data_IF_441267083491
#
_entry.id   IF_441267083491
#
_cell.length_a   1.000
_cell.length_b   1.000
_cell.length_c   1.000
_cell.angle_alpha   90.00
_cell.angle_beta   90.00
_cell.angle_gamma   90.00
#
_symmetry.space_group_name_H-M   'P 1'
#
loop_
_entity.id
_entity.type
_entity.pdbx_description
1 polymer ?
#
# COMPACT_ATOMS: atom_id res chain seq x y z
N UNK A 1 10.47 45.69 1.62
CA UNK A 1 9.86 44.58 0.99
C UNK A 1 10.67 43.59 1.92
N UNK A 2 10.65 42.32 2.66
CA UNK A 2 11.70 41.56 2.90
C UNK A 2 11.47 40.95 1.43
N UNK A 3 12.50 40.09 1.66
CA UNK A 3 12.77 39.26 0.62
C UNK A 3 12.46 37.94 1.07
N UNK A 4 11.42 37.40 0.20
CA UNK A 4 11.20 35.71 0.12
C UNK A 4 12.21 34.23 0.14
N UNK A 5 13.17 35.21 -0.17
CA UNK A 5 14.80 34.03 -0.17
C UNK A 5 15.49 34.37 1.42
N UNK A 6 15.16 33.35 2.42
CA UNK A 6 15.76 33.74 3.36
C UNK A 6 17.18 32.90 3.57
N UNK A 7 17.88 32.86 4.36
CA UNK A 7 19.11 31.84 4.98
C UNK A 7 18.96 30.47 4.51
N UNK A 8 20.08 29.66 3.72
CA UNK A 8 19.87 28.26 3.70
C UNK A 8 19.32 27.31 4.78
N UNK A 9 20.45 27.62 5.70
CA UNK A 9 19.58 27.18 7.31
C UNK A 9 17.93 27.10 7.56
N UNK A 10 17.40 28.34 7.52
CA UNK A 10 16.48 28.06 7.25
C UNK A 10 15.22 27.16 6.55
N UNK A 11 15.91 26.41 5.54
CA UNK A 11 14.89 25.91 4.62
C UNK A 11 15.33 24.23 5.02
N UNK A 12 16.72 24.10 5.41
CA UNK A 12 17.11 22.77 5.85
C UNK A 12 16.22 22.59 7.81
N UNK A 13 16.04 23.70 8.60
CA UNK A 13 15.35 23.49 9.60
C UNK A 13 13.98 23.67 9.33
N UNK A 14 13.60 24.19 8.31
CA UNK A 14 11.77 23.80 8.18
C UNK A 14 11.35 22.41 7.94
N UNK A 15 12.45 21.95 6.71
CA UNK A 15 12.52 20.72 6.49
C UNK A 15 12.38 19.43 7.25
N UNK A 16 13.52 19.68 8.22
CA UNK A 16 13.71 18.66 9.48
C UNK A 16 12.78 18.99 10.54
N UNK A 17 12.35 19.87 10.90
CA UNK A 17 10.97 20.27 11.51
C UNK A 17 9.84 19.08 11.17
N UNK A 18 9.44 19.53 10.01
CA UNK A 18 8.43 18.62 8.95
C UNK A 18 8.16 16.97 9.09
N UNK A 19 9.89 16.93 8.86
CA UNK A 19 9.99 15.78 9.24
C UNK A 19 10.40 14.61 10.42
N UNK A 20 10.50 15.53 11.25
CA UNK A 20 10.76 15.01 12.91
C UNK A 20 9.07 14.99 12.93
N UNK A 21 8.56 16.47 12.89
CA UNK A 21 7.08 16.20 13.50
C UNK A 21 5.98 14.83 12.95
N UNK A 22 6.61 14.46 11.55
CA UNK A 22 5.98 13.48 10.58
C UNK A 22 6.17 12.26 11.21
N UNK A 23 7.66 11.50 11.29
CA UNK A 23 8.45 10.53 12.06
C UNK A 23 7.71 10.29 13.39
N UNK A 24 8.02 11.64 14.55
CA UNK A 24 7.00 11.19 15.67
C UNK A 24 5.85 11.06 15.73
N UNK A 25 4.54 11.49 14.42
CA UNK A 25 3.42 10.53 14.81
C UNK A 25 3.18 9.25 14.60
N UNK A 26 4.41 9.26 13.37
CA UNK A 26 4.64 7.52 13.15
C UNK A 26 4.54 6.36 13.84
N UNK A 27 6.12 7.09 14.95
CA UNK A 27 6.84 5.99 15.92
C UNK A 27 5.87 6.21 16.96
N UNK A 28 4.69 7.10 17.37
CA UNK A 28 4.01 6.93 18.52
C UNK A 28 2.59 6.01 18.10
N UNK A 29 2.47 5.90 17.19
CA UNK A 29 1.56 5.27 16.73
C UNK A 29 2.20 4.02 16.62
N UNK A 30 3.34 3.43 16.03
CA UNK A 30 4.19 2.18 16.26
C UNK A 30 4.57 1.59 17.64
N UNK A 31 4.71 2.44 18.59
CA UNK A 31 4.69 1.98 20.33
C UNK A 31 3.67 1.59 20.47
N UNK A 32 2.25 2.42 19.97
CA UNK A 32 1.34 2.31 21.22
C UNK A 32 0.67 0.95 20.30
N UNK A 33 0.61 0.43 19.01
CA UNK A 33 0.64 -0.84 18.19
C UNK A 33 1.79 -2.09 18.80
N UNK A 34 2.95 -1.85 18.99
CA UNK A 34 3.63 -2.61 19.84
C UNK A 34 3.62 -3.06 21.08
N UNK A 35 3.24 -2.07 22.20
CA UNK A 35 2.56 -2.43 22.97
C UNK A 35 0.96 -3.09 23.17
N UNK A 36 0.29 -3.12 22.02
CA UNK A 36 -1.17 -4.05 22.03
C UNK A 36 -0.86 -5.38 21.99
N UNK A 37 0.07 -5.81 20.88
CA UNK A 37 0.87 -6.73 20.35
C UNK A 37 1.34 -7.64 21.37
N UNK A 38 2.20 -7.16 22.40
CA UNK A 38 2.99 -7.30 23.38
C UNK A 38 1.97 -8.11 24.70
N UNK A 39 0.73 -7.68 24.54
CA UNK A 39 -0.31 -7.60 25.50
C UNK A 39 -0.96 -8.30 25.40
N UNK A 40 -0.95 -8.62 23.93
CA UNK A 40 -2.09 -9.90 23.50
C UNK A 40 -2.16 -11.37 24.12
N UNK A 41 -3.46 -11.77 24.00
CA UNK A 41 -3.29 -13.26 25.47
C UNK A 41 -3.02 -14.24 23.43
N UNK A 42 -2.51 -15.46 23.81
CA UNK A 42 -1.60 -16.52 22.93
C UNK A 42 -2.75 -16.94 22.29
N UNK A 43 -3.18 -16.93 20.88
CA UNK A 43 -4.09 -17.18 20.11
C UNK A 43 -4.88 -16.23 19.13
N UNK A 44 -4.61 -15.16 19.29
CA UNK A 44 -5.69 -13.99 18.08
C UNK A 44 -4.58 -12.84 17.79
N UNK A 45 -3.08 -12.91 17.89
CA UNK A 45 -2.70 -11.65 17.59
C UNK A 45 -1.89 -11.82 16.25
N UNK A 46 -2.51 -12.62 14.57
CA UNK A 46 -1.78 -11.98 13.64
C UNK A 46 -2.96 -11.09 13.32
N UNK A 47 -3.30 -10.68 13.66
CA UNK A 47 -4.01 -9.04 13.18
C UNK A 47 -3.35 -8.33 13.98
N UNK A 48 -2.61 -8.21 15.14
CA UNK A 48 -2.22 -7.05 15.55
C UNK A 48 -1.03 -6.90 15.25
N UNK A 49 0.00 -8.20 14.87
CA UNK A 49 1.12 -7.99 14.35
C UNK A 49 1.15 -7.86 13.06
N UNK A 50 0.12 -8.14 12.02
CA UNK A 50 -0.15 -7.20 10.74
C UNK A 50 0.10 -5.93 10.70
N UNK A 51 -1.09 -5.50 11.78
CA UNK A 51 -1.00 -3.93 11.63
C UNK A 51 0.49 -3.33 12.40
N UNK A 52 1.09 -4.01 12.96
CA UNK A 52 2.54 -3.81 13.88
C UNK A 52 3.43 -3.28 12.59
N UNK A 53 3.46 -4.42 11.70
CA UNK A 53 4.62 -4.50 10.23
C UNK A 53 4.11 -3.60 9.59
N UNK A 54 2.86 -3.22 9.15
CA UNK A 54 2.37 -2.47 8.53
C UNK A 54 2.65 -1.17 8.63
N UNK A 55 2.68 -0.71 10.22
CA UNK A 55 2.94 1.11 10.70
C UNK A 55 4.57 1.14 11.00
N UNK A 56 5.38 -0.38 10.97
CA UNK A 56 7.03 -0.19 11.39
C UNK A 56 7.40 0.11 9.76
N UNK A 57 6.70 -0.80 8.71
CA UNK A 57 6.94 -0.54 7.06
C UNK A 57 6.96 0.97 6.80
N UNK A 58 5.53 1.45 7.27
CA UNK A 58 5.28 3.23 6.77
C UNK A 58 6.00 4.18 7.87
N UNK A 59 6.42 3.86 9.19
CA UNK A 59 7.61 5.08 9.49
C UNK A 59 9.11 4.24 8.51
N UNK A 60 9.62 3.09 8.72
CA UNK A 60 10.74 2.93 7.54
C UNK A 60 11.07 3.85 6.67
N UNK A 61 10.15 3.39 5.51
CA UNK A 61 9.72 3.77 4.19
C UNK A 61 9.47 5.40 4.13
N UNK A 62 9.02 6.03 5.18
CA UNK A 62 8.17 7.37 5.50
C UNK A 62 9.81 8.49 6.05
N UNK A 63 10.93 7.73 6.80
CA UNK A 63 12.01 8.13 7.04
C UNK A 63 12.86 7.60 5.78
N UNK A 64 13.35 6.80 5.17
CA UNK A 64 13.95 6.88 3.62
C UNK A 64 13.61 7.76 2.72
N UNK A 65 12.40 8.20 2.43
CA UNK A 65 12.02 8.75 1.76
C UNK A 65 12.13 10.58 2.28
N UNK A 66 12.54 10.73 3.25
CA UNK A 66 12.62 12.30 4.04
C UNK A 66 13.91 11.92 3.42
N UNK A 67 14.51 11.21 3.92
CA UNK A 67 16.11 11.58 3.71
C UNK A 67 16.65 11.53 2.49
N UNK A 68 16.14 11.08 1.53
CA UNK A 68 16.25 10.79 0.10
C UNK A 68 15.77 11.88 -0.66
N UNK A 69 14.62 12.98 -0.08
CA UNK A 69 14.44 13.75 -0.69
C UNK A 69 14.62 14.85 -0.36
N UNK A 70 14.94 15.03 1.01
CA UNK A 70 15.71 16.27 1.60
C UNK A 70 16.43 17.87 0.62
N UNK A 71 17.55 17.33 0.37
CA UNK A 71 18.71 17.89 -0.83
C UNK A 71 17.61 18.51 -1.68
N UNK A 72 16.83 17.87 -2.72
CA UNK A 72 16.28 18.08 -3.57
C UNK A 72 14.81 19.16 -3.42
N UNK A 73 14.06 18.94 -2.11
CA UNK A 73 13.10 19.72 -2.00
C UNK A 73 13.57 21.10 -1.28
N UNK A 74 14.31 20.98 -0.64
CA UNK A 74 15.78 22.24 -0.37
C UNK A 74 15.50 22.92 -1.51
N UNK A 75 16.21 22.69 -2.28
CA UNK A 75 16.64 23.56 -3.38
C UNK A 75 15.46 23.75 -4.20
N UNK A 76 14.06 23.09 -4.46
CA UNK A 76 13.39 23.29 -5.28
C UNK A 76 12.53 24.35 -4.19
N UNK A 77 12.68 24.74 -3.06
CA UNK A 77 11.89 25.59 -2.12
C UNK A 77 12.81 26.64 -2.05
N UNK A 78 14.17 26.91 -2.52
CA UNK A 78 14.83 27.93 -2.40
C UNK A 78 14.72 28.88 -3.93
N UNK A 79 15.07 27.80 -4.45
CA UNK A 79 14.71 27.82 -6.03
C UNK A 79 13.49 28.84 -6.31
N UNK A 80 11.91 28.29 -5.65
CA UNK A 80 10.77 29.06 -5.80
C UNK A 80 10.97 30.41 -5.26
N UNK A 81 11.69 30.73 -3.70
CA UNK A 81 11.61 32.25 -3.38
C UNK A 81 12.66 32.65 -4.33
N UNK A 82 13.64 32.32 -4.79
CA UNK A 82 14.32 32.76 -5.71
C UNK A 82 13.77 33.70 -6.66
N UNK A 83 12.90 32.47 -7.39
CA UNK A 83 11.72 32.78 -8.35
C UNK A 83 10.88 34.31 -8.07
N UNK A 84 10.40 33.78 -6.85
CA UNK A 84 9.28 35.18 -6.15
C UNK A 84 9.97 36.24 -6.14
N UNK A 85 11.16 36.34 -5.62
CA UNK A 85 12.51 37.53 -5.52
C UNK A 85 12.49 38.35 -6.64
N UNK A 86 12.67 37.57 -7.76
CA UNK A 86 13.03 38.03 -8.90
C UNK A 86 11.76 38.26 -9.93
N UNK A 87 10.92 37.87 -9.55
CA UNK A 87 9.40 38.55 -10.10
C UNK A 87 8.99 39.90 -9.24
N UNK A 88 9.14 40.11 -8.20
CA UNK A 88 8.75 40.76 -7.56
C UNK A 88 9.65 42.11 -8.26
N UNK A 89 11.19 41.76 -8.22
CA UNK A 89 12.23 42.68 -8.39
C UNK A 89 11.97 43.48 -9.82
N UNK A 90 11.02 42.86 -11.16
CA UNK A 90 11.13 42.79 -12.46
C UNK A 90 9.76 43.27 -12.32
N UNK A 91 8.62 43.00 -11.63
CA UNK A 91 7.59 43.48 -11.52
C UNK A 91 6.86 45.12 -11.69
N UNK A 92 6.35 45.45 -12.64
CA UNK A 92 5.94 46.78 -12.66
C UNK A 92 4.77 47.07 -12.21
N UNK A 93 4.60 47.98 -11.23
CA UNK A 93 2.92 48.24 -10.69
C UNK A 93 2.43 48.94 -11.67
N UNK A 94 1.19 48.69 -12.09
CA UNK A 94 0.16 49.04 -12.63
C UNK A 94 -0.23 50.38 -12.71
N UNK A 95 0.05 51.25 -13.36
CA UNK A 95 -0.23 53.26 -13.20
C UNK A 95 -2.05 53.09 -13.44
N UNK A 96 -2.15 54.54 -12.83
CA UNK A 96 -3.41 55.00 -13.48
C UNK A 96 -4.62 54.19 -12.62
N UNK A 97 -4.70 53.35 -11.19
CA UNK A 97 -5.76 52.82 -11.13
C UNK A 97 -6.26 53.69 -9.94
N UNK A 98 -7.92 54.01 -10.19
CA UNK A 98 -8.71 55.33 -8.91
C UNK A 98 -9.53 54.14 -8.46
N UNK A 99 -9.59 55.01 -7.18
CA UNK A 99 -10.62 54.66 -6.36
C UNK A 99 -12.49 54.45 -6.75
N UNK A 100 -13.26 53.30 -7.21
CA UNK A 100 -14.41 53.56 -7.57
C UNK A 100 -15.31 54.60 -7.02
N UNK A 101 -15.07 54.78 -5.46
CA UNK A 101 -15.73 55.78 -4.61
C UNK A 101 -15.43 57.32 -5.55
N UNK A 102 -14.17 57.49 -4.89
CA UNK A 102 -13.89 59.28 -4.85
C UNK A 102 -12.73 59.39 -6.12
N UNK A 103 -12.41 58.47 -6.86
CA UNK A 103 -11.71 58.88 -8.18
C UNK A 103 -10.22 59.13 -7.53
N UNK A 104 -9.62 59.37 -6.78
CA UNK A 104 -8.45 59.56 -6.65
C UNK A 104 -7.41 58.34 -7.01
N UNK A 105 -6.42 58.32 -6.93
CA UNK A 105 -5.17 57.39 -7.52
C UNK A 105 -5.22 56.30 -6.16
N UNK A 106 -4.92 55.60 -6.26
CA UNK A 106 -4.84 54.28 -5.67
C UNK A 106 -2.92 54.10 -5.56
N UNK A 107 -2.59 53.48 -3.76
CA UNK A 107 -1.77 53.36 -4.08
C UNK A 107 -1.32 51.97 -3.15
N UNK A 108 -0.27 50.96 -3.48
CA UNK A 108 0.40 49.63 -3.77
C UNK A 108 0.39 49.29 -1.77
N UNK A 109 -0.26 48.89 -1.15
CA UNK A 109 -0.49 48.87 0.43
C UNK A 109 0.57 47.37 0.52
N UNK A 110 0.16 46.67 -0.67
CA UNK A 110 0.45 44.48 -0.26
C UNK A 110 0.70 44.46 -1.56
N UNK A 111 1.77 43.32 -1.80
CA UNK A 111 1.83 42.84 -2.96
C UNK A 111 2.04 41.44 -2.66
N UNK A 112 1.65 40.55 -2.75
CA UNK A 112 1.26 38.87 -2.56
C UNK A 112 1.12 38.02 -4.08
N UNK A 113 1.46 36.99 -3.79
CA UNK A 113 1.41 36.02 -4.99
C UNK A 113 0.14 35.12 -4.68
N UNK A 114 -1.05 34.95 -5.58
CA UNK A 114 -2.03 34.03 -5.17
C UNK A 114 -1.87 33.13 -5.51
N UNK A 115 -2.25 31.93 -5.17
CA UNK A 115 -2.63 30.71 -5.41
C UNK A 115 -0.94 29.60 -5.57
N UNK A 116 -1.48 28.46 -6.37
CA UNK A 116 -0.09 27.78 -7.16
C UNK A 116 0.19 28.36 -8.57
N UNK A 117 -0.07 29.31 -9.02
CA UNK A 117 -0.22 30.16 -10.44
C UNK A 117 1.37 30.71 -10.25
N UNK A 118 1.80 31.14 -9.42
CA UNK A 118 2.67 32.23 -9.30
C UNK A 118 2.51 33.55 -10.01
N UNK A 119 0.99 34.09 -9.74
CA UNK A 119 0.93 35.23 -10.36
C UNK A 119 1.12 36.62 -8.92
N UNK A 120 1.50 37.32 -9.65
CA UNK A 120 1.85 38.30 -8.92
C UNK A 120 0.67 39.62 -8.96
N UNK A 121 0.30 39.89 -7.70
CA UNK A 121 -1.10 40.80 -7.19
C UNK A 121 -0.39 41.74 -6.53
N UNK A 122 -1.16 42.80 -7.22
CA UNK A 122 -0.72 44.04 -6.24
C UNK A 122 -2.00 44.36 -5.50
N UNK A 123 -2.29 44.57 -3.89
CA UNK A 123 -3.55 44.68 -3.57
C UNK A 123 -3.09 46.49 -3.36
N UNK A 124 -4.03 47.14 -3.91
CA UNK A 124 -4.00 48.87 -3.46
C UNK A 124 -5.22 49.53 -2.40
N UNK A 125 -5.04 50.13 -1.72
CA UNK A 125 -5.45 51.01 -0.88
C UNK A 125 -6.01 52.35 -1.49
N UNK A 126 -6.95 52.96 -1.12
CA UNK A 126 -7.06 54.45 -1.33
C UNK A 126 -6.57 55.60 -0.11
N UNK A 127 -5.97 56.26 -0.42
CA UNK A 127 -5.41 57.48 0.41
C UNK A 127 -6.57 57.63 1.63
N UNK A 128 -7.58 57.81 0.96
CA UNK A 128 -9.11 58.02 2.00
C UNK A 128 -9.42 56.69 3.05
N UNK A 129 -8.85 55.47 2.37
CA UNK A 129 -9.00 54.53 2.93
C UNK A 129 -10.53 54.01 3.01
N UNK A 130 -11.20 54.33 1.56
CA UNK A 130 -11.95 53.53 1.08
C UNK A 130 -12.55 52.29 0.03
N UNK A 131 -13.36 51.75 1.08
CA UNK A 131 -13.72 50.37 0.21
C UNK A 131 -14.53 49.98 -0.53
N UNK A 132 -14.62 49.16 -1.56
CA UNK A 132 -13.48 47.85 -1.47
C UNK A 132 -11.82 48.65 -1.99
N UNK A 133 -10.93 47.52 -1.63
CA UNK A 133 -9.86 47.64 -1.76
C UNK A 133 -9.68 46.65 -3.17
N UNK A 134 -8.91 46.99 -3.94
CA UNK A 134 -8.27 46.34 -5.33
C UNK A 134 -7.40 45.84 -5.63
N UNK A 135 -7.16 44.66 -6.11
CA UNK A 135 -6.49 44.09 -6.26
C UNK A 135 -6.29 43.78 -7.55
N UNK A 136 -5.03 44.12 -8.26
CA UNK A 136 -4.57 44.14 -9.68
C UNK A 136 -3.73 42.89 -10.26
N UNK A 137 -3.54 42.07 -11.14
CA UNK A 137 -2.44 41.43 -11.48
C UNK A 137 -1.09 42.75 -12.48
N UNK A 138 -0.16 41.92 -11.99
CA UNK A 138 1.05 42.77 -13.12
C UNK A 138 0.35 43.16 -14.91
N UNK A 139 -0.49 42.69 -15.25
CA UNK A 139 -0.80 42.50 -16.74
C UNK A 139 -2.06 43.65 -16.37
N UNK A 140 -2.45 44.50 -15.03
CA UNK A 140 -3.28 45.35 -15.22
C UNK A 140 -5.18 44.80 -14.89
N UNK A 141 -4.93 43.54 -15.39
CA UNK A 141 -6.15 43.05 -14.90
C UNK A 141 -6.73 42.96 -13.45
N UNK A 142 -7.91 42.77 -13.18
CA UNK A 142 -8.55 42.97 -11.57
C UNK A 142 -8.49 41.87 -11.37
N UNK A 143 -8.20 41.18 -10.04
CA UNK A 143 -8.42 39.98 -9.56
C UNK A 143 -9.67 40.50 -8.36
N UNK A 144 -10.44 39.10 -9.00
CA UNK A 144 -11.67 39.23 -7.77
C UNK A 144 -11.78 37.95 -7.07
N UNK A 145 -11.76 38.13 -6.15
CA UNK A 145 -11.94 36.84 -5.37
C UNK A 145 -13.10 35.66 -5.95
N UNK A 146 -13.47 34.89 -5.80
CA UNK A 146 -14.22 33.72 -5.77
C UNK A 146 -15.04 33.77 -5.40
N UNK A 147 -16.32 34.26 -5.72
CA UNK A 147 -17.34 34.04 -4.94
C UNK A 147 -17.73 32.42 -3.75
N UNK A 148 -17.87 32.30 -2.74
CA UNK A 148 -17.79 30.85 -1.69
C UNK A 148 -19.07 30.07 -2.16
N UNK A 149 -18.66 28.53 -2.72
CA UNK A 149 -20.01 27.95 -3.26
C UNK A 149 -20.18 26.84 -1.92
N UNK A 150 -21.28 26.48 -1.73
CA UNK A 150 -21.08 25.21 -0.71
C UNK A 150 -20.78 23.99 -1.30
N UNK A 151 -19.85 23.31 -0.86
CA UNK A 151 -19.31 22.24 -0.57
C UNK A 151 -20.29 20.90 -1.55
N UNK A 152 -21.63 20.76 -0.72
CA UNK A 152 -22.64 19.96 -1.11
C UNK A 152 -23.45 19.81 -2.25
N UNK A 153 -24.26 21.57 -2.43
CA UNK A 153 -25.01 22.08 -3.39
C UNK A 153 -24.56 22.96 -4.45
N UNK A 154 -23.30 23.34 -4.07
CA UNK A 154 -22.74 24.85 -4.97
C UNK A 154 -23.78 25.52 -5.24
N UNK A 155 -24.73 25.94 -4.62
CA UNK A 155 -25.55 27.38 -3.77
C UNK A 155 -24.56 28.34 -3.16
N UNK A 156 -25.48 29.08 -3.11
CA UNK A 156 -24.42 30.64 -2.85
C UNK A 156 -24.38 30.28 -0.93
N UNK A 157 -23.22 30.85 -0.03
CA UNK A 157 -23.12 30.90 0.86
C UNK A 157 -23.00 32.03 1.44
N UNK A 158 -24.02 32.71 2.80
CA UNK A 158 -23.15 33.56 3.44
C UNK A 158 -22.17 33.17 4.51
N UNK A 159 -21.44 34.13 4.82
CA UNK A 159 -20.21 33.99 5.88
C UNK A 159 -19.98 34.87 7.10
N UNK A 160 -19.83 34.35 8.02
CA UNK A 160 -19.91 35.13 9.36
C UNK A 160 -18.86 34.95 9.83
N UNK A 161 -18.21 36.01 10.61
CA UNK A 161 -16.54 36.12 10.71
C UNK A 161 -17.04 36.59 12.28
N UNK A 162 -16.42 35.65 13.17
CA UNK A 162 -15.79 36.19 14.45
C UNK A 162 -14.47 36.27 14.98
N UNK A 163 -13.39 36.87 16.14
CA UNK A 163 -12.69 37.33 16.11
C UNK A 163 -12.82 36.43 17.84
N UNK A 164 -11.62 35.85 18.44
CA UNK A 164 -12.11 35.40 19.59
C UNK A 164 -10.57 35.27 19.86
N UNK A 165 -9.32 36.21 20.99
CA UNK A 165 -8.71 36.18 21.10
C UNK A 165 -7.50 36.41 19.79
N UNK A 166 -6.66 35.01 19.84
CA UNK A 166 -6.07 34.84 18.53
C UNK A 166 -6.65 33.69 17.22
N UNK A 167 -8.38 33.67 18.07
CA UNK A 167 -8.57 32.99 16.73
C UNK A 167 -9.35 33.46 15.98
N UNK A 168 -9.66 32.99 14.97
CA UNK A 168 -11.05 33.80 13.85
C UNK A 168 -11.80 32.76 13.28
N UNK A 169 -12.97 32.65 13.88
CA UNK A 169 -14.01 31.48 13.58
C UNK A 169 -14.69 32.27 11.85
N UNK A 170 -14.79 31.37 11.20
CA UNK A 170 -15.58 31.84 9.77
C UNK A 170 -16.79 30.66 10.19
N UNK A 171 -17.81 31.27 9.80
CA UNK A 171 -18.97 30.01 9.76
C UNK A 171 -19.84 30.74 8.55
N UNK A 172 -19.88 29.56 7.67
CA UNK A 172 -20.44 29.55 6.41
C UNK A 172 -21.56 29.17 6.31
N UNK A 173 -22.47 29.63 6.20
CA UNK A 173 -24.04 28.95 6.07
C UNK A 173 -24.37 28.59 4.44
N UNK A 174 -24.92 27.57 3.54
CA UNK A 174 -25.42 27.91 2.62
C UNK A 174 -27.06 28.24 2.97
N UNK A 175 -27.41 29.16 1.84
CA UNK A 175 -28.73 29.72 1.58
C UNK A 175 -29.63 28.53 1.10
N UNK A 176 -28.83 27.57 0.18
CA UNK A 176 -29.68 26.78 -0.29
C UNK A 176 -30.43 25.14 0.69
N UNK A 177 -29.05 25.03 0.99
CA UNK A 177 -29.43 23.27 1.63
C UNK A 177 -29.04 24.01 3.51
N UNK A 178 -28.71 24.88 3.69
CA UNK A 178 -28.80 24.91 4.78
C UNK A 178 -27.65 24.43 6.16
N UNK A 179 -26.67 23.80 5.06
CA UNK A 179 -25.45 23.57 5.79
C UNK A 179 -25.02 24.15 6.39
N UNK A 180 -24.21 24.52 7.71
CA UNK A 180 -23.16 25.42 8.06
C UNK A 180 -21.58 24.57 8.28
N UNK A 181 -20.84 25.12 8.04
CA UNK A 181 -19.85 24.78 7.86
C UNK A 181 -18.68 25.88 8.92
N UNK A 182 -17.19 25.34 9.82
CA UNK A 182 -16.92 26.29 10.31
C UNK A 182 -15.42 25.90 10.50
N UNK A 183 -14.59 26.96 9.86
CA UNK A 183 -13.51 27.07 9.96
C UNK A 183 -12.77 28.19 10.72
N UNK A 184 -11.59 27.53 11.69
CA UNK A 184 -10.84 28.34 12.68
C UNK A 184 -9.53 28.61 12.04
N UNK A 185 -9.36 29.60 12.10
CA UNK A 185 -7.66 30.46 11.66
C UNK A 185 -7.15 30.61 12.88
N UNK A 186 -6.01 30.38 13.34
CA UNK A 186 -5.38 30.46 14.26
C UNK A 186 -4.31 32.10 13.96
N UNK A 187 -4.37 33.42 14.31
CA UNK A 187 -4.03 34.40 13.91
C UNK A 187 -2.98 34.74 15.25
N UNK A 188 -1.68 34.28 14.58
CA UNK A 188 -0.46 34.94 15.48
C UNK A 188 0.75 34.20 14.50
N UNK A 189 2.15 34.69 15.06
CA UNK A 189 3.27 33.66 14.72
C UNK A 189 2.95 32.23 15.46
N UNK A 190 3.34 31.59 15.15
CA UNK A 190 3.59 29.92 16.19
C UNK A 190 4.89 30.49 15.92
N UNK A 191 5.54 30.40 17.84
CA UNK A 191 6.50 30.50 17.94
C UNK A 191 7.81 29.02 17.15
N UNK A 192 8.43 29.28 16.63
CA UNK A 192 9.53 28.03 15.92
C UNK A 192 10.11 27.68 17.18
N UNK A 193 9.90 26.63 17.59
CA UNK A 193 10.87 25.95 18.28
C UNK A 193 11.83 25.92 17.91
N UNK A 194 13.25 25.64 18.22
CA UNK A 194 14.58 25.26 18.37
C UNK A 194 14.56 23.91 17.59
N UNK A 195 14.91 23.37 16.85
CA UNK A 195 15.05 21.88 16.79
C UNK A 195 16.12 20.89 17.61
N UNK A 196 15.51 20.17 18.48
CA UNK A 196 16.85 19.47 19.66
C UNK A 196 17.25 18.28 18.59
N UNK A 197 18.47 18.83 18.98
CA UNK A 197 19.57 17.54 17.79
C UNK A 197 19.75 16.11 17.97
N UNK A 198 19.04 15.80 19.09
CA UNK A 198 18.95 14.07 19.15
C UNK A 198 17.77 13.54 18.12
N UNK A 199 16.82 14.55 18.33
CA UNK A 199 15.77 14.20 17.32
C UNK A 199 16.62 14.41 16.19
N UNK A 200 17.11 15.25 15.47
CA UNK A 200 17.48 15.57 14.40
C UNK A 200 18.21 14.33 14.09
N UNK A 201 19.22 14.00 14.68
CA UNK A 201 19.90 12.66 14.41
C UNK A 201 18.93 11.35 14.23
N UNK A 202 18.15 11.30 15.25
CA UNK A 202 17.40 10.26 14.95
C UNK A 202 16.82 10.09 13.95
N UNK A 203 15.99 11.28 13.34
CA UNK A 203 14.69 11.41 12.23
C UNK A 203 15.76 11.63 11.18
N UNK A 204 16.04 12.10 11.00
CA UNK A 204 16.68 13.08 9.67
C UNK A 204 17.97 12.29 9.21
N UNK A 205 18.68 11.76 10.39
CA UNK A 205 20.25 11.62 10.22
C UNK A 205 20.49 10.18 9.57
N UNK A 206 19.79 9.19 10.94
CA UNK A 206 19.85 7.74 11.02
C UNK A 206 19.30 7.00 9.67
N UNK A 207 18.39 7.82 8.94
CA UNK A 207 17.57 6.93 7.70
C UNK A 207 18.85 7.41 6.27
N UNK A 208 19.39 8.07 6.52
CA UNK A 208 20.77 8.17 5.57
C UNK A 208 21.10 7.32 5.33
N UNK A 209 21.00 6.67 3.30
CA UNK A 209 21.83 5.13 3.38
C UNK A 209 21.06 3.69 3.58
N UNK A 210 20.13 4.29 4.30
CA UNK A 210 19.28 3.29 4.71
C UNK A 210 18.23 2.65 3.51
N UNK A 211 17.73 1.29 3.58
CA UNK A 211 17.17 0.53 2.38
C UNK A 211 15.97 0.91 3.07
N UNK A 212 14.83 0.73 2.15
CA UNK A 212 13.44 1.02 3.03
C UNK A 212 12.94 -1.01 3.18
N UNK A 213 12.35 -0.68 3.94
CA UNK A 213 11.19 -1.93 4.24
C UNK A 213 11.49 -2.80 2.86
N UNK A 214 10.90 -2.35 1.96
CA UNK A 214 10.83 -3.09 0.61
C UNK A 214 11.86 -3.52 -0.17
N UNK A 215 12.97 -2.68 -0.01
CA UNK A 215 14.19 -3.12 -0.32
C UNK A 215 14.66 -4.04 0.20
N UNK A 216 14.72 -3.70 2.09
CA UNK A 216 15.23 -4.93 2.55
C UNK A 216 14.59 -6.49 2.66
N UNK A 217 12.73 -6.24 2.33
CA UNK A 217 12.53 -7.82 1.85
C UNK A 217 12.97 -8.04 0.49
N UNK A 218 12.72 -7.25 -0.73
CA UNK A 218 13.36 -7.85 -1.82
C UNK A 218 15.12 -8.43 -1.43
N UNK A 219 15.56 -7.43 -0.89
CA UNK A 219 17.60 -8.30 -0.60
C UNK A 219 17.23 -10.02 0.23
N UNK A 220 16.66 -9.72 1.56
CA UNK A 220 16.13 -11.34 1.69
C UNK A 220 15.67 -12.15 0.79
N UNK A 221 14.60 -11.79 -0.25
CA UNK A 221 14.43 -12.92 -1.16
C UNK A 221 15.19 -13.03 -2.09
N UNK A 222 16.06 -12.34 -2.29
CA UNK A 222 17.08 -12.44 -3.67
C UNK A 222 18.06 -13.17 -2.93
N UNK A 223 18.40 -13.12 -1.64
CA UNK A 223 19.39 -14.08 -1.05
C UNK A 223 18.55 -15.58 -0.55
N UNK A 224 17.32 -15.46 -0.36
CA UNK A 224 16.89 -17.04 -0.24
C UNK A 224 16.74 -17.69 -1.64
N UNK A 225 16.84 -16.66 -2.35
CA UNK A 225 16.92 -17.64 -4.29
C UNK A 225 17.88 -17.54 -4.81
N UNK A 226 18.82 -17.32 -4.47
CA UNK A 226 20.67 -17.38 -4.40
C UNK A 226 20.92 -18.03 -3.51
N UNK A 227 20.61 -18.43 -2.09
CA UNK A 227 20.69 -19.97 -1.21
C UNK A 227 20.34 -21.21 -2.09
N UNK A 228 19.16 -20.80 -2.28
CA UNK A 228 18.41 -21.97 -3.24
C UNK A 228 18.82 -22.57 -4.76
N UNK A 229 19.39 -21.31 -5.21
CA UNK A 229 20.42 -21.64 -6.52
C UNK A 229 21.86 -21.88 -6.19
N UNK A 230 22.47 -21.94 -5.77
CA UNK A 230 24.05 -22.22 -5.35
C UNK A 230 24.20 -23.45 -4.23
N UNK A 231 22.94 -23.68 -3.54
CA UNK A 231 23.16 -24.98 -2.48
C UNK A 231 22.15 -25.82 -2.58
N UNK A 232 21.73 -26.50 -3.75
CA UNK A 232 21.08 -27.60 -4.13
C UNK A 232 21.39 -28.78 -3.40
N UNK A 233 20.95 -28.78 -2.07
CA UNK A 233 20.83 -29.48 -0.82
C UNK A 233 20.57 -28.62 0.64
N UNK A 234 20.28 -27.44 0.73
CA UNK A 234 20.24 -26.83 1.88
C UNK A 234 19.16 -27.27 2.34
N UNK A 235 18.61 -27.75 3.34
CA UNK A 235 17.42 -28.15 3.70
C UNK A 235 16.89 -27.36 4.70
N UNK A 236 16.03 -26.75 4.39
CA UNK A 236 15.48 -26.13 5.43
C UNK A 236 15.20 -27.04 7.69
N UNK A 237 16.03 -26.99 8.05
CA UNK A 237 16.05 -27.43 8.81
C UNK A 237 16.26 -26.87 10.43
N UNK A 238 16.68 -26.04 10.77
CA UNK A 238 17.11 -25.22 11.61
C UNK A 238 15.24 -24.02 12.23
N UNK A 239 14.27 -24.36 11.57
CA UNK A 239 12.80 -24.47 12.13
C UNK A 239 12.18 -25.55 12.45
N UNK A 240 11.95 -26.52 13.03
CA UNK A 240 11.07 -27.93 13.44
C UNK A 240 9.42 -27.00 12.75
N UNK A 241 9.24 -26.66 11.88
CA UNK A 241 7.45 -26.22 11.61
C UNK A 241 7.06 -27.89 11.92
N UNK A 242 6.74 -28.77 12.85
CA UNK A 242 5.85 -29.58 12.95
C UNK A 242 4.69 -30.01 12.61
N UNK A 243 4.60 -28.95 11.54
CA UNK A 243 2.93 -29.27 10.43
C UNK A 243 3.10 -29.92 9.38
N UNK A 244 4.47 -30.67 8.62
CA UNK A 244 4.88 -30.70 7.51
C UNK A 244 3.73 -32.20 7.40
N UNK A 245 2.66 -32.55 6.69
CA UNK A 245 1.77 -33.15 6.39
C UNK A 245 2.07 -34.06 5.20
N UNK A 246 3.34 -35.47 5.72
CA UNK A 246 3.57 -36.43 5.40
C UNK A 246 2.65 -37.26 4.50
N UNK A 247 2.43 -37.76 3.04
CA UNK A 247 2.01 -38.63 2.85
C UNK A 247 2.09 -39.90 2.82
N UNK A 248 0.82 -40.45 3.08
CA UNK A 248 0.69 -41.62 3.37
C UNK A 248 1.43 -42.65 2.63
N UNK A 249 2.14 -43.78 2.52
CA UNK A 249 2.71 -44.51 2.03
C UNK A 249 2.12 -45.72 1.94
N UNK A 250 1.41 -45.87 0.48
CA UNK A 250 1.02 -47.21 0.81
C UNK A 250 1.54 -48.08 -0.81
N UNK A 251 1.85 -49.80 -0.17
CA UNK A 251 2.21 -50.73 -1.08
C UNK A 251 1.14 -51.00 -1.98
N UNK A 252 1.40 -51.70 -3.08
CA UNK A 252 0.44 -52.64 -4.10
C UNK A 252 -0.99 -52.88 -3.52
N UNK A 253 -0.90 -53.78 -2.51
CA UNK A 253 -1.91 -54.31 -2.06
C UNK A 253 -2.68 -53.64 -1.13
N UNK A 254 -2.27 -52.46 0.01
CA UNK A 254 -3.01 -51.64 0.76
C UNK A 254 -3.53 -50.45 -0.94
N UNK A 255 -3.01 -50.54 -1.56
CA UNK A 255 -3.61 -49.53 -2.63
C UNK A 255 -4.58 -50.06 -3.22
N UNK A 256 -4.25 -51.43 -3.66
CA UNK A 256 -5.57 -52.42 -4.81
C UNK A 256 -6.66 -52.58 -3.68
N UNK A 257 -7.08 -52.30 -2.31
CA UNK A 257 -7.80 -52.54 -1.41
C UNK A 257 -8.42 -50.99 -1.29
N UNK A 258 -8.07 -50.05 -0.87
CA UNK A 258 -8.59 -48.67 -0.71
C UNK A 258 -8.80 -48.24 -2.20
N UNK A 259 -8.83 -48.61 -3.49
CA UNK A 259 -9.19 -48.43 -4.45
C UNK A 259 -10.33 -49.14 -4.83
N UNK A 260 -10.39 -49.99 -4.66
CA UNK A 260 -11.66 -51.55 -4.52
C UNK A 260 -12.83 -50.73 -3.91
N UNK A 261 -12.66 -50.68 -2.64
CA UNK A 261 -13.82 -50.20 -1.35
C UNK A 261 -13.91 -48.45 -1.86
N UNK A 262 -13.43 -47.59 -2.47
CA UNK A 262 -13.79 -46.09 -3.09
C UNK A 262 -14.71 -46.31 -3.91
N UNK A 263 -14.24 -47.77 -5.36
CA UNK A 263 -14.85 -47.55 -6.66
C UNK A 263 -16.09 -49.02 -6.37
N UNK A 264 -15.97 -49.43 -5.76
CA UNK A 264 -17.66 -50.47 -5.55
C UNK A 264 -18.63 -49.44 -5.14
N UNK A 265 -18.47 -48.28 -4.31
CA UNK A 265 -19.16 -47.89 -3.77
C UNK A 265 -20.02 -46.65 -4.78
N UNK A 266 -19.70 -46.54 -5.56
CA UNK A 266 -19.65 -45.51 -7.21
C UNK A 266 -20.36 -46.13 -8.36
N UNK A 267 -20.30 -47.19 -8.35
CA UNK A 267 -20.82 -48.78 -9.34
C UNK A 267 -19.88 -49.28 -10.45
N UNK A 268 -18.49 -48.92 -10.23
CA UNK A 268 -17.30 -48.86 -10.61
C UNK A 268 -17.03 -50.57 -10.03
N UNK A 269 -17.42 -51.42 -11.16
CA UNK A 269 -16.98 -53.09 -10.90
C UNK A 269 -15.86 -53.75 -11.52
N UNK A 270 -15.86 -54.98 -10.72
CA UNK A 270 -14.52 -55.47 -11.13
C UNK A 270 -13.39 -54.66 -11.62
N UNK A 271 -12.44 -54.22 -10.89
CA UNK A 271 -11.15 -53.97 -10.55
C UNK A 271 -10.20 -54.49 -10.87
N UNK A 272 -9.27 -54.48 -11.46
CA UNK A 272 -8.47 -55.13 -12.70
C UNK A 272 -6.69 -54.65 -12.71
N UNK A 273 -5.46 -54.88 -11.53
CA UNK A 273 -4.32 -54.07 -11.97
C UNK A 273 -3.69 -55.00 -12.87
N UNK A 274 -2.65 -54.58 -13.66
CA UNK A 274 -1.48 -55.21 -14.64
C UNK A 274 -0.54 -55.02 -13.86
N UNK A 275 0.67 -56.22 -14.31
CA UNK A 275 1.73 -56.13 -13.57
C UNK A 275 2.43 -54.61 -13.45
N UNK A 276 3.50 -54.25 -12.40
CA UNK A 276 3.69 -53.04 -11.95
C UNK A 276 4.81 -53.37 -12.60
N UNK A 277 5.16 -52.05 -13.57
CA UNK A 277 6.66 -52.00 -14.74
C UNK A 277 7.52 -51.15 -13.52
N UNK A 278 8.64 -51.37 -13.25
CA UNK A 278 9.63 -50.35 -12.27
C UNK A 278 10.50 -49.86 -13.75
N UNK A 279 10.09 -48.67 -13.10
CA UNK A 279 11.56 -47.69 -13.87
C UNK A 279 12.21 -46.53 -12.85
N UNK A 280 12.08 -45.39 -13.26
CA UNK A 280 12.08 -44.40 -12.39
C UNK A 280 10.95 -44.09 -11.03
N UNK A 281 9.99 -44.63 -12.23
CA UNK A 281 8.67 -44.62 -10.45
C UNK A 281 8.15 -46.03 -10.76
N UNK A 282 7.16 -46.20 -9.81
CA UNK A 282 6.44 -47.76 -9.75
C UNK A 282 5.12 -47.35 -11.15
N UNK A 283 5.14 -47.91 -11.92
CA UNK A 283 3.70 -47.43 -12.91
C UNK A 283 3.09 -48.77 -12.85
N UNK A 284 1.48 -49.03 -13.01
CA UNK A 284 1.03 -49.63 -13.09
C UNK A 284 -0.35 -49.21 -13.72
N UNK A 285 -0.76 -49.99 -14.64
CA UNK A 285 -2.00 -50.19 -15.10
C UNK A 285 -3.20 -50.35 -14.69
N UNK A 286 -4.68 -50.46 -15.15
CA UNK A 286 -5.59 -50.62 -13.83
C UNK A 286 -6.58 -50.43 -15.20
N UNK A 287 -7.47 -51.72 -14.92
CA UNK A 287 -9.45 -51.39 -15.79
C UNK A 287 -10.41 -51.56 -14.96
N UNK A 288 -11.41 -51.25 -14.94
CA UNK A 288 -12.58 -51.19 -14.44
C UNK A 288 -13.21 -51.25 -14.89
N UNK A 289 -14.68 -51.79 -14.84
CA UNK A 289 -15.76 -52.01 -15.62
C UNK A 289 -16.83 -51.03 -14.98
N UNK A 290 -17.42 -50.01 -15.82
CA UNK A 290 -18.90 -48.93 -15.21
C UNK A 290 -20.26 -49.36 -15.36
N UNK A 291 -20.54 -50.03 -14.22
CA UNK A 291 -21.93 -51.45 -14.11
C UNK A 291 -23.25 -49.86 -14.27
N UNK A 292 -23.07 -49.02 -14.28
CA UNK A 292 -23.90 -47.71 -14.50
C UNK A 292 -24.51 -47.69 -16.14
N UNK A 293 -25.14 -46.64 -16.28
CA UNK A 293 -26.09 -46.54 -17.60
C UNK A 293 -25.35 -45.04 -17.77
N UNK A 294 -24.63 -44.23 -17.36
CA UNK A 294 -23.68 -43.55 -17.84
C UNK A 294 -23.13 -43.54 -19.17
N UNK A 295 -22.83 -41.90 -19.52
CA UNK A 295 -22.14 -42.37 -21.23
C UNK A 295 -20.37 -42.26 -20.76
N UNK A 296 -19.55 -42.32 -21.31
CA UNK A 296 -18.76 -42.49 -21.09
C UNK A 296 -17.50 -41.28 -21.08
N UNK A 297 -17.89 -39.83 -21.18
CA UNK A 297 -17.02 -38.31 -20.71
C UNK A 297 -18.04 -38.57 -18.67
N UNK A 298 -18.87 -39.06 -18.37
CA UNK A 298 -19.45 -39.10 -17.31
C UNK A 298 -18.82 -39.87 -16.42
N UNK A 299 -18.52 -41.00 -17.10
CA UNK A 299 -17.25 -42.12 -16.41
C UNK A 299 -16.23 -42.00 -16.20
N UNK A 300 -15.58 -41.46 -17.04
CA UNK A 300 -14.31 -41.05 -16.76
C UNK A 300 -14.26 -39.52 -15.53
N UNK A 301 -15.03 -39.00 -16.21
CA UNK A 301 -14.83 -37.39 -15.12
C UNK A 301 -14.77 -38.19 -13.78
N UNK A 302 -16.04 -39.18 -13.62
CA UNK A 302 -16.48 -39.18 -12.01
C UNK A 302 -15.20 -40.35 -11.51
N UNK A 303 -14.85 -41.07 -12.53
CA UNK A 303 -13.83 -42.16 -11.93
C UNK A 303 -12.49 -41.21 -11.88
N UNK A 304 -11.75 -40.17 -12.37
CA UNK A 304 -10.71 -39.47 -12.37
C UNK A 304 -10.95 -38.24 -11.23
N UNK A 305 -12.22 -38.54 -10.12
CA UNK A 305 -12.28 -37.78 -8.96
C UNK A 305 -12.31 -38.70 -8.19
N UNK A 306 -12.94 -39.68 -8.00
CA UNK A 306 -12.87 -40.95 -7.13
C UNK A 306 -11.60 -41.05 -6.80
N UNK A 307 -10.46 -41.55 -7.86
CA UNK A 307 -9.37 -41.89 -7.73
C UNK A 307 -8.76 -41.08 -7.43
N UNK A 308 -7.91 -39.69 -7.65
CA UNK A 308 -8.07 -38.19 -7.49
C UNK A 308 -7.70 -37.60 -5.82
N UNK A 309 -9.09 -37.74 -5.52
CA UNK A 309 -9.79 -37.50 -4.02
C UNK A 309 -9.24 -38.81 -2.95
N UNK A 310 -9.24 -40.28 -3.43
CA UNK A 310 -8.33 -41.16 -2.68
C UNK A 310 -7.38 -41.25 -2.71
N UNK A 311 -5.91 -40.72 -3.68
CA UNK A 311 -4.91 -40.68 -3.39
C UNK A 311 -4.38 -39.61 -3.15
N UNK A 312 -5.22 -38.36 -3.22
CA UNK A 312 -4.33 -37.42 -2.42
C UNK A 312 -3.58 -37.51 -1.43
N UNK A 313 -3.94 -37.96 -0.69
CA UNK A 313 -2.96 -38.08 0.78
C UNK A 313 -1.91 -38.66 0.57
N UNK A 314 -2.21 -39.44 -0.66
CA UNK A 314 -1.25 -40.73 -0.68
C UNK A 314 0.30 -40.59 -1.24
N UNK A 315 1.13 -41.40 -1.63
CA UNK A 315 2.30 -41.71 -2.47
C UNK A 315 1.62 -41.99 -3.56
N UNK A 316 0.83 -42.04 -4.45
CA UNK A 316 0.19 -42.67 -5.56
C UNK A 316 -0.47 -41.32 -6.23
N UNK A 317 -0.45 -41.06 -7.75
CA UNK A 317 -1.48 -40.19 -8.52
C UNK A 317 -1.26 -41.46 -9.75
N UNK A 318 -3.00 -40.63 -10.15
CA UNK A 318 -3.19 -41.14 -11.80
C UNK A 318 -2.48 -40.21 -12.33
N UNK A 319 -1.93 -41.23 -13.69
CA UNK A 319 -1.54 -40.50 -14.65
C UNK A 319 -2.78 -39.59 -16.03
N UNK A 320 -1.92 -38.88 -17.02
CA UNK A 320 -2.44 -38.51 -17.38
C UNK A 320 -3.23 -38.90 -18.95
N UNK A 321 -4.82 -39.72 -18.91
CA UNK A 321 -4.73 -40.34 -20.33
C UNK A 321 -5.90 -41.72 -19.28
N UNK A 322 -7.36 -41.17 -19.55
CA UNK A 322 -8.25 -42.51 -18.88
C UNK A 322 -9.08 -42.31 -20.11
N UNK A 323 -8.80 -43.82 -20.74
CA UNK A 323 -10.08 -44.62 -21.87
C UNK A 323 -10.89 -45.08 -21.23
N UNK A 324 -12.40 -44.53 -22.55
CA UNK A 324 -13.88 -45.38 -21.90
C UNK A 324 -13.77 -46.13 -23.42
N UNK A 325 -14.07 -47.34 -23.33
CA UNK A 325 -14.32 -48.22 -24.29
C UNK A 325 -15.56 -49.38 -23.63
N UNK A 326 -16.52 -49.16 -24.64
CA UNK A 326 -17.58 -50.17 -24.33
C UNK A 326 -18.23 -49.71 -22.39
N UNK A 327 -17.79 -49.11 -21.91
CA UNK A 327 -18.36 -48.90 -20.35
C UNK A 327 -16.86 -49.45 -19.56
N UNK A 328 -15.97 -49.98 -20.45
CA UNK A 328 -14.55 -50.24 -19.34
C UNK A 328 -13.56 -49.15 -19.64
N UNK A 329 -13.18 -48.69 -18.65
CA UNK A 329 -12.41 -47.33 -18.52
C UNK A 329 -10.59 -48.32 -18.11
N UNK A 330 -9.89 -47.60 -18.66
CA UNK A 330 -8.22 -48.20 -18.44
C UNK A 330 -7.52 -46.64 -18.38
N UNK A 331 -6.48 -47.05 -16.88
CA UNK A 331 -5.83 -45.78 -16.26
C UNK A 331 -4.49 -46.14 -16.10
N UNK A 332 -3.72 -45.37 -15.87
CA UNK A 332 -2.17 -45.83 -15.27
C UNK A 332 -1.63 -44.42 -13.78
N UNK A 333 -1.57 -45.57 -12.95
CA UNK A 333 -1.29 -45.19 -11.92
C UNK A 333 0.00 -45.07 -11.51
N UNK A 334 0.51 -44.07 -10.91
CA UNK A 334 2.58 -43.90 -10.44
C UNK A 334 2.90 -43.57 -9.34
N UNK A 335 3.40 -44.51 -8.44
CA UNK A 335 3.99 -44.77 -7.46
C UNK A 335 5.26 -44.04 -7.29
N UNK A 336 5.03 -42.84 -6.21
CA UNK A 336 6.18 -42.18 -5.61
C UNK A 336 7.19 -42.97 -4.56
N UNK A 337 8.12 -43.48 -4.87
CA UNK A 337 8.97 -44.16 -3.73
C UNK A 337 10.37 -43.28 -2.81
N UNK A 338 10.81 -42.31 -3.81
CA UNK A 338 12.22 -41.30 -4.02
C UNK A 338 11.81 -40.37 -2.65
N UNK A 339 12.65 -40.28 -1.77
CA UNK A 339 12.28 -39.11 -0.65
C UNK A 339 12.57 -37.70 -1.32
N UNK A 340 13.06 -37.70 -2.49
CA UNK A 340 13.03 -36.27 -2.98
C UNK A 340 11.61 -35.80 -3.27
N UNK A 341 10.86 -37.09 -4.19
CA UNK A 341 9.08 -37.13 -5.03
C UNK A 341 8.49 -37.03 -3.66
N UNK A 342 9.03 -37.17 -2.66
CA UNK A 342 7.43 -37.80 -1.20
C UNK A 342 7.67 -36.18 -0.80
N UNK A 343 8.92 -35.85 -0.47
CA UNK A 343 9.03 -34.12 -0.06
C UNK A 343 7.96 -32.98 -1.07
N UNK A 344 8.16 -32.99 -2.33
CA UNK A 344 7.54 -32.34 -3.49
C UNK A 344 5.86 -32.70 -3.06
N UNK A 345 5.14 -34.21 -2.77
CA UNK A 345 4.01 -34.46 -2.34
C UNK A 345 3.35 -33.78 -0.81
N UNK A 346 4.67 -33.67 -0.57
CA UNK A 346 4.46 -33.29 1.01
C UNK A 346 3.89 -31.18 0.67
N UNK A 347 5.01 -31.00 0.45
CA UNK A 347 4.74 -29.38 -0.32
C UNK A 347 3.21 -29.16 -1.37
N UNK A 348 3.24 -30.67 -1.65
CA UNK A 348 1.78 -30.20 -2.38
C UNK A 348 0.60 -30.21 -1.60
N UNK A 349 0.72 -31.23 -0.48
CA UNK A 349 -0.65 -31.40 0.44
C UNK A 349 -0.63 -29.71 1.02
N UNK A 350 0.98 -29.49 1.97
CA UNK A 350 0.38 -27.94 2.79
C UNK A 350 0.09 -26.78 1.83
N UNK A 351 -0.10 -26.41 0.47
CA UNK A 351 -0.69 -25.76 0.03
C UNK A 351 -1.92 -25.76 -0.58
N UNK A 352 -2.12 -27.10 0.03
CA UNK A 352 -3.52 -27.38 -0.68
C UNK A 352 -4.67 -27.28 0.72
N UNK A 353 -4.40 -27.25 1.94
CA UNK A 353 -5.10 -26.49 3.16
C UNK A 353 -5.00 -25.03 2.94
#
# INVERSE_FOLDING_TARGET
MENHRKADEHYYDEYDRRTISDLKEKERALIAAEKLYLEAPHGDDTGLLANYVALNRRFIDAGVEWARSREMEVKNRMAADERKDGMVKRAKVPENIRCGTCGEEMFVELTDFIDESYDLVFFLACPAHHAPRRAVYANGWEYVLPESRCCHCKGRVSSKKKKIGNKMLFTDTCLSCGKVEKQELIIGKRKVLPIDEAERKKYCVDFIGRRSFTEDVQALASVKLMADAQMPGWKDGDLEDESAVRPELLNVAALEKRLAGELEKSDFVKLQFEKPKTGRFLTMGFSVQDSSSRDAGQSIKKMKQLINGSLLVTNWRLMSGLECTLGYLTGQLKGYSNEEDLNKLAQELSAKK
#
